data_IF_165722484136
#
_entry.id   IF_165722484136
#
_cell.length_a   1.000
_cell.length_b   1.000
_cell.length_c   1.000
_cell.angle_alpha   90.00
_cell.angle_beta   90.00
_cell.angle_gamma   90.00
#
_symmetry.space_group_name_H-M   'P 1'
#
loop_
_entity.id
_entity.type
_entity.pdbx_description
1 polymer ?
#
# COMPACT_ATOMS: atom_id res chain seq x y z
N UNK A 1 2.55 20.66 2.29
CA UNK A 1 1.39 19.34 2.92
C UNK A 1 1.81 17.96 2.00
N UNK A 2 2.03 17.90 0.70
CA UNK A 2 2.46 16.96 0.45
C UNK A 2 3.63 16.19 0.73
N UNK A 3 4.99 17.19 0.70
CA UNK A 3 5.58 16.34 1.14
C UNK A 3 5.87 15.83 2.64
N UNK A 4 5.18 16.70 3.44
CA UNK A 4 5.03 16.33 5.52
C UNK A 4 4.23 15.23 4.79
N UNK A 5 2.99 14.77 4.57
CA UNK A 5 2.46 13.40 4.59
C UNK A 5 3.13 12.58 4.27
N UNK A 6 4.30 12.58 2.87
CA UNK A 6 4.85 11.52 2.39
C UNK A 6 6.07 11.01 3.21
N UNK A 7 6.41 11.82 4.29
CA UNK A 7 7.56 11.81 5.30
C UNK A 7 6.84 10.84 6.61
N UNK A 8 5.23 10.92 7.21
CA UNK A 8 4.55 10.52 8.19
C UNK A 8 5.19 9.57 8.49
N UNK A 9 5.59 8.28 7.53
CA UNK A 9 5.90 6.84 8.03
C UNK A 9 7.34 7.10 8.31
N UNK A 10 8.33 7.94 8.33
CA UNK A 10 9.47 7.74 8.15
C UNK A 10 10.05 7.76 9.37
N UNK A 11 9.06 8.43 10.43
CA UNK A 11 9.03 8.70 11.93
C UNK A 11 8.28 8.06 12.71
N UNK A 12 8.09 7.07 12.60
CA UNK A 12 6.75 5.99 13.14
C UNK A 12 8.02 5.59 14.62
N UNK A 13 6.97 6.35 15.66
CA UNK A 13 7.42 5.76 16.70
C UNK A 13 7.74 4.02 17.24
N UNK A 14 8.85 3.62 17.54
CA UNK A 14 9.18 1.89 17.61
C UNK A 14 7.91 1.40 18.06
N UNK A 15 7.19 1.92 19.00
CA UNK A 15 6.12 0.94 19.03
C UNK A 15 4.92 0.72 18.08
N UNK A 16 5.08 1.68 16.88
CA UNK A 16 4.39 1.26 15.36
C UNK A 16 5.29 0.58 14.71
N UNK A 17 6.39 0.09 14.62
CA UNK A 17 7.07 0.02 13.41
C UNK A 17 7.29 -1.57 13.83
N UNK A 18 6.94 -2.34 15.16
CA UNK A 18 6.69 -3.62 15.54
C UNK A 18 6.04 -4.44 16.61
N UNK A 19 5.54 -5.15 16.82
CA UNK A 19 5.26 -5.47 18.32
C UNK A 19 5.78 -6.38 18.94
N UNK A 20 6.80 -6.82 18.40
CA UNK A 20 8.45 -7.32 18.91
C UNK A 20 9.50 -5.86 19.16
N UNK A 21 9.36 -5.10 18.95
CA UNK A 21 9.88 -3.97 19.55
C UNK A 21 9.60 -3.32 21.61
N UNK A 22 8.47 -3.44 21.30
CA UNK A 22 7.63 -3.42 22.32
C UNK A 22 7.42 -4.19 23.24
N UNK A 23 7.40 -3.99 25.01
CA UNK A 23 7.19 -4.97 25.97
C UNK A 23 5.55 -5.17 26.31
N UNK A 24 5.20 -6.09 25.33
CA UNK A 24 3.90 -6.18 25.94
C UNK A 24 3.29 -6.44 27.36
N UNK A 25 2.05 -5.46 27.65
CA UNK A 25 2.03 -5.97 29.26
C UNK A 25 1.45 -7.30 29.55
N UNK A 26 1.83 -8.14 30.43
CA UNK A 26 1.73 -9.62 30.62
C UNK A 26 0.43 -9.59 31.63
N UNK A 27 -0.33 -8.63 31.85
CA UNK A 27 -1.78 -8.59 32.14
C UNK A 27 -2.84 -8.79 31.22
N UNK A 28 -2.24 -8.28 30.03
CA UNK A 28 -3.16 -9.12 28.70
C UNK A 28 -2.89 -10.10 28.03
N UNK A 29 -3.70 -10.54 27.08
CA UNK A 29 -3.25 -11.47 26.26
C UNK A 29 -2.70 -11.49 25.09
N UNK A 30 -1.15 -11.89 25.14
CA UNK A 30 -0.35 -11.22 23.75
C UNK A 30 -0.33 -11.61 22.39
N UNK A 31 -0.97 -12.63 22.48
CA UNK A 31 -1.65 -12.82 21.00
C UNK A 31 -2.51 -11.79 20.75
N UNK A 32 -3.79 -11.45 21.12
CA UNK A 32 -4.43 -10.60 21.13
C UNK A 32 -3.99 -9.51 20.62
N UNK A 33 -3.12 -8.91 22.01
CA UNK A 33 -2.32 -7.53 21.80
C UNK A 33 -1.69 -7.53 19.98
N UNK A 34 -1.32 -8.63 19.87
CA UNK A 34 -0.20 -8.77 18.47
C UNK A 34 -1.41 -8.51 17.27
N UNK A 35 -2.34 -9.05 17.35
CA UNK A 35 -3.50 -9.41 16.75
C UNK A 35 -3.64 -7.60 16.46
N UNK A 36 -4.12 -7.01 17.56
CA UNK A 36 -4.50 -5.74 17.17
C UNK A 36 -3.66 -5.01 16.67
N UNK A 37 -2.39 -4.85 17.03
CA UNK A 37 -1.14 -3.99 16.48
C UNK A 37 -0.69 -4.24 14.93
N UNK A 38 -1.20 -5.53 13.93
CA UNK A 38 -1.22 -5.66 13.00
C UNK A 38 -1.88 -5.45 12.19
N UNK A 39 -3.05 -5.46 12.43
CA UNK A 39 -4.79 -4.81 12.34
C UNK A 39 -4.83 -3.28 12.01
N UNK A 40 -4.43 -2.96 12.76
CA UNK A 40 -4.49 -1.13 13.38
C UNK A 40 -3.33 -0.89 12.23
N UNK A 41 -1.83 -1.44 12.09
CA UNK A 41 -1.01 -1.00 11.25
C UNK A 41 -1.40 -1.45 10.21
N UNK A 42 -1.82 -2.34 9.52
CA UNK A 42 -2.12 -2.54 8.50
C UNK A 42 -3.23 -1.86 7.86
N UNK A 43 -4.50 -1.23 8.66
CA UNK A 43 -4.55 -0.25 8.01
C UNK A 43 -4.59 1.32 7.72
N UNK A 44 -3.90 1.63 8.83
CA UNK A 44 -3.23 2.81 8.79
C UNK A 44 -2.43 3.29 7.74
N UNK A 45 -1.96 2.25 7.12
CA UNK A 45 -0.86 2.28 6.02
C UNK A 45 -1.38 2.28 5.11
N UNK A 46 -2.80 1.40 5.02
CA UNK A 46 -3.27 1.14 3.54
C UNK A 46 -4.22 3.03 3.55
N UNK A 47 -4.70 3.07 4.78
CA UNK A 47 -4.98 4.97 4.14
C UNK A 47 -4.33 6.01 4.02
N UNK A 48 -2.76 5.67 4.64
CA UNK A 48 -1.95 6.54 4.30
C UNK A 48 -1.91 6.45 2.66
N UNK A 49 -1.71 5.17 2.34
CA UNK A 49 -0.93 5.23 0.61
C UNK A 49 -1.87 5.23 0.00
N UNK A 50 -3.36 5.35 0.17
CA UNK A 50 -5.04 5.83 -0.34
C UNK A 50 -5.34 7.39 -0.52
N UNK A 51 -4.37 8.38 0.91
CA UNK A 51 -4.74 9.46 0.73
C UNK A 51 -3.20 9.92 -0.27
N UNK A 52 -2.40 9.15 -0.25
CA UNK A 52 -1.73 9.72 -0.97
C UNK A 52 -1.26 9.55 -2.48
N UNK A 53 -1.62 8.47 -3.12
CA UNK A 53 -2.02 8.16 -3.98
C UNK A 53 -3.09 8.77 -4.80
N UNK A 54 -4.34 9.40 -4.24
CA UNK A 54 -5.41 10.02 -4.27
C UNK A 54 -5.23 11.65 -4.32
N UNK A 55 -4.33 11.99 -3.63
CA UNK A 55 -4.10 13.38 -3.83
C UNK A 55 -3.27 13.71 -4.85
N UNK A 56 -1.94 12.56 -5.29
CA UNK A 56 -1.16 12.88 -6.33
C UNK A 56 -1.88 12.90 -7.83
N UNK A 57 -3.31 11.80 -7.68
CA UNK A 57 -3.96 11.73 -9.00
C UNK A 57 -5.07 12.91 -9.05
N UNK A 58 -5.78 13.84 -8.59
CA UNK A 58 -5.98 14.48 -8.73
C UNK A 58 -5.63 15.87 -9.28
N UNK A 59 -4.18 16.03 -8.31
CA UNK A 59 -3.14 16.90 -9.15
C UNK A 59 -2.38 16.98 -10.01
N UNK A 60 -2.32 15.73 -10.73
CA UNK A 60 -1.89 15.20 -12.09
C UNK A 60 -3.39 15.81 -13.02
N UNK A 61 -4.08 15.03 -12.87
CA UNK A 61 -5.69 14.88 -13.93
C UNK A 61 -5.97 16.44 -14.24
N UNK A 62 -5.78 17.17 -13.02
CA UNK A 62 -5.99 18.75 -12.56
C UNK A 62 -5.43 19.63 -13.38
N UNK A 63 -3.81 19.35 -13.66
CA UNK A 63 -2.44 20.25 -13.76
C UNK A 63 -1.92 20.91 -12.28
N UNK A 64 -2.58 20.21 -11.35
CA UNK A 64 -1.67 21.23 -10.47
C UNK A 64 -1.01 20.43 -9.44
N UNK A 65 -0.50 19.49 -10.07
CA UNK A 65 0.82 19.02 -9.38
C UNK A 65 2.45 20.28 -8.78
N UNK A 66 2.15 21.39 -9.37
CA UNK A 66 2.86 22.77 -8.92
C UNK A 66 2.71 22.51 -7.19
N UNK A 67 1.33 22.91 -6.97
CA UNK A 67 0.69 23.15 -5.99
C UNK A 67 1.75 21.77 -4.49
N UNK A 68 1.74 20.32 -5.12
CA UNK A 68 2.19 19.85 -4.21
C UNK A 68 4.08 19.85 -4.56
N UNK A 69 4.50 20.31 -4.82
CA UNK A 69 6.05 20.61 -4.62
C UNK A 69 6.99 19.62 -6.34
N UNK A 70 5.60 19.14 -7.41
CA UNK A 70 5.77 18.29 -8.38
C UNK A 70 6.16 19.25 -9.74
N UNK A 71 7.19 18.98 -10.38
CA UNK A 71 7.18 19.59 -11.74
C UNK A 71 6.25 18.69 -12.32
N UNK A 72 5.39 19.57 -13.73
CA UNK A 72 4.41 18.32 -14.83
C UNK A 72 5.33 17.83 -15.64
N UNK A 73 6.61 17.42 -15.37
CA UNK A 73 6.88 17.02 -16.28
C UNK A 73 6.97 15.14 -15.95
N UNK A 74 6.62 14.33 -17.41
CA UNK A 74 6.45 13.02 -17.05
C UNK A 74 6.53 12.08 -16.45
N UNK A 75 8.42 12.14 -16.87
CA UNK A 75 9.39 11.34 -16.51
C UNK A 75 9.34 11.21 -14.97
N UNK A 76 9.06 12.55 -13.91
CA UNK A 76 9.36 13.04 -12.79
C UNK A 76 7.49 12.38 -12.12
N UNK A 77 6.61 12.73 -13.00
CA UNK A 77 5.08 12.39 -12.45
C UNK A 77 5.31 10.57 -12.19
N UNK A 78 5.91 10.21 -13.56
CA UNK A 78 5.71 8.41 -13.70
C UNK A 78 6.80 7.86 -12.47
N UNK A 79 7.80 8.66 -12.41
CA UNK A 79 9.05 8.12 -10.95
C UNK A 79 8.06 8.46 -9.49
N UNK A 80 7.49 9.27 -9.14
CA UNK A 80 6.10 9.26 -8.20
C UNK A 80 5.60 8.68 -8.13
N UNK A 81 5.08 7.72 -9.11
CA UNK A 81 3.36 6.99 -9.38
C UNK A 81 4.33 5.57 -9.07
N UNK A 82 5.37 5.31 -9.23
CA UNK A 82 5.98 4.21 -9.08
C UNK A 82 6.65 4.00 -7.52
N UNK A 83 7.11 5.28 -7.01
CA UNK A 83 7.47 5.28 -5.53
C UNK A 83 6.20 4.87 -4.72
N UNK A 84 5.22 5.59 -4.93
CA UNK A 84 4.14 5.51 -4.17
C UNK A 84 3.73 3.90 -4.42
N UNK A 85 3.48 3.37 -5.51
CA UNK A 85 3.56 1.92 -5.84
C UNK A 85 4.60 0.62 -4.99
N UNK A 86 5.75 1.43 -5.12
CA UNK A 86 6.46 0.60 -4.54
C UNK A 86 6.45 0.29 -2.51
N UNK A 87 6.05 1.99 -2.28
CA UNK A 87 5.84 1.76 -1.42
C UNK A 87 4.71 1.26 -0.45
N UNK A 88 3.28 0.86 -1.30
CA UNK A 88 2.26 -0.04 -0.90
C UNK A 88 2.43 -1.15 -0.87
N UNK A 89 3.09 -1.97 -2.19
CA UNK A 89 3.31 -3.20 -2.25
C UNK A 89 4.91 -3.26 -1.14
N UNK A 90 5.29 -3.02 -0.74
CA UNK A 90 6.26 -3.28 0.82
C UNK A 90 6.06 -2.67 1.66
N UNK A 91 4.87 -2.06 1.95
CA UNK A 91 3.65 -2.30 3.11
C UNK A 91 3.52 -3.40 3.28
N UNK A 92 2.49 -3.96 2.75
CA UNK A 92 1.92 -5.07 2.05
C UNK A 92 2.45 -5.97 2.29
N UNK A 93 3.80 -6.42 2.00
CA UNK A 93 4.80 -7.35 2.41
C UNK A 93 5.01 -7.43 3.67
N UNK A 94 5.50 -6.21 4.42
CA UNK A 94 6.14 -5.67 5.69
C UNK A 94 4.83 -6.58 6.76
N UNK A 95 3.57 -6.71 6.50
CA UNK A 95 2.52 -6.96 7.25
C UNK A 95 2.35 -8.51 7.09
N UNK A 96 1.96 -9.64 8.19
CA UNK A 96 1.40 -10.50 8.30
C UNK A 96 0.27 -11.10 7.19
N UNK A 97 0.78 -11.74 6.61
CA UNK A 97 -0.98 -12.06 5.08
C UNK A 97 -2.23 -12.06 6.18
N UNK A 98 -2.41 -12.53 6.93
CA UNK A 98 -3.97 -13.10 7.78
C UNK A 98 -4.33 -11.41 7.99
N UNK A 99 -3.38 -10.18 8.14
CA UNK A 99 -4.24 -9.43 8.97
C UNK A 99 -4.07 -8.33 7.53
N UNK A 100 -3.52 -8.23 6.42
CA UNK A 100 -4.02 -7.76 5.25
C UNK A 100 -5.43 -8.18 4.46
N UNK A 101 -5.77 -9.66 4.92
CA UNK A 101 -7.34 -9.54 4.84
C UNK A 101 -8.63 -8.97 5.78
N UNK A 102 -7.80 -7.85 6.66
CA UNK A 102 -8.79 -8.18 7.51
C UNK A 102 -8.81 -6.20 7.17
N UNK A 103 -8.43 -5.77 6.30
CA UNK A 103 -8.45 -4.73 5.31
C UNK A 103 -9.94 -4.19 4.87
N UNK A 104 -10.37 -5.64 4.77
CA UNK A 104 -11.89 -5.45 3.66
C UNK A 104 -11.65 -4.30 2.36
N UNK A 105 -12.66 -4.42 1.69
CA UNK A 105 -12.47 -3.10 0.30
C UNK A 105 -11.77 -2.11 0.60
N UNK A 106 -11.61 -1.57 1.15
CA UNK A 106 -10.92 0.03 1.40
C UNK A 106 -9.53 -0.49 0.95
N UNK A 107 -8.76 -1.70 1.63
CA UNK A 107 -7.66 -2.27 1.09
C UNK A 107 -7.26 -2.31 -0.30
N UNK A 108 -8.24 -3.92 -0.70
CA UNK A 108 -8.76 -4.20 -1.97
C UNK A 108 -8.23 -2.77 -3.09
N UNK A 109 -9.46 -2.09 -2.79
CA UNK A 109 -9.69 -0.78 -3.59
C UNK A 109 -7.91 -0.04 -4.30
N UNK A 110 -7.57 0.35 -2.68
CA UNK A 110 -6.17 0.50 -2.86
C UNK A 110 -4.96 -0.57 -3.90
N UNK A 111 -5.04 -1.79 -3.56
CA UNK A 111 -4.77 -2.59 -4.55
C UNK A 111 -5.07 -2.69 -5.99
N UNK A 112 -6.26 -2.15 -6.34
CA UNK A 112 -6.95 -1.88 -7.71
C UNK A 112 -6.17 -0.54 -8.33
N UNK A 113 -6.39 0.43 -7.55
CA UNK A 113 -5.75 1.65 -8.33
C UNK A 113 -4.71 1.57 -8.42
N UNK A 114 -3.64 1.00 -7.33
CA UNK A 114 -2.27 1.44 -7.59
C UNK A 114 -2.00 0.08 -9.25
N UNK A 115 -2.47 -1.10 -9.15
CA UNK A 115 -2.50 -1.92 -10.18
C UNK A 115 -2.68 -1.27 -11.58
N UNK A 116 -3.38 -0.64 -10.87
CA UNK A 116 -4.17 -0.03 -12.62
C UNK A 116 -2.46 1.15 -12.98
N UNK A 117 -2.50 1.54 -12.02
CA UNK A 117 -1.26 2.68 -12.29
C UNK A 117 -0.13 2.03 -12.49
N UNK A 118 0.36 0.83 -12.22
CA UNK A 118 1.34 -0.01 -12.52
C UNK A 118 1.53 -0.60 -14.00
N UNK A 119 -0.03 -0.86 -14.49
CA UNK A 119 0.16 -1.61 -15.38
C UNK A 119 -0.23 -0.69 -16.36
N UNK A 120 -0.76 0.51 -16.59
CA UNK A 120 -0.43 1.91 -17.21
C UNK A 120 1.47 2.57 -17.81
N UNK A 121 1.94 2.42 -16.44
CA UNK A 121 3.15 2.71 -16.76
C UNK A 121 4.15 1.64 -17.30
N UNK A 122 3.68 0.38 -17.09
CA UNK A 122 4.30 -0.89 -17.95
C UNK A 122 4.21 -0.87 -19.35
N UNK A 123 2.96 -0.20 -19.54
CA UNK A 123 2.87 -0.50 -20.88
C UNK A 123 2.78 1.14 -21.67
N UNK A 124 2.83 2.12 -20.93
CA UNK A 124 2.73 3.89 -21.98
C UNK A 124 4.29 4.88 -21.52
N UNK A 125 4.97 4.21 -20.29
CA UNK A 125 6.27 5.29 -20.36
C UNK A 125 7.08 4.71 -21.17
N UNK A 126 7.79 5.75 -21.89
CA UNK A 126 9.00 5.52 -22.89
C UNK A 126 10.32 5.14 -22.07
N UNK A 127 10.68 5.24 -20.45
CA UNK A 127 11.61 5.18 -20.00
C UNK A 127 11.66 3.38 -19.29
N UNK A 128 12.67 3.16 -20.33
CA UNK A 128 12.30 1.40 -19.65
C UNK A 128 12.82 1.05 -18.41
N UNK A 129 13.51 1.61 -17.73
CA UNK A 129 13.78 1.56 -16.53
C UNK A 129 12.57 1.57 -15.27
N UNK A 130 12.07 2.48 -15.80
CA UNK A 130 10.85 2.90 -15.02
C UNK A 130 9.45 2.09 -15.01
N UNK A 131 9.87 1.30 -16.35
CA UNK A 131 8.66 0.05 -17.27
C UNK A 131 9.19 -1.08 -16.68
N UNK A 132 10.41 -1.15 -16.45
CA UNK A 132 10.86 -2.78 -15.83
C UNK A 132 10.46 -2.49 -14.30
N UNK A 133 10.45 -1.37 -13.87
CA UNK A 133 9.81 -1.77 -12.15
C UNK A 133 8.44 -1.91 -12.31
N UNK A 134 7.81 -0.92 -12.78
CA UNK A 134 6.24 -1.10 -12.72
C UNK A 134 5.84 -2.12 -12.63
N UNK A 135 6.99 -3.12 -13.93
CA UNK A 135 6.06 -4.58 -14.50
C UNK A 135 6.30 -5.19 -13.01
N UNK A 136 7.57 -5.31 -12.44
CA UNK A 136 8.36 -6.35 -11.27
C UNK A 136 6.97 -5.76 -10.06
N UNK A 137 6.58 -4.62 -9.68
CA UNK A 137 5.77 -4.36 -8.72
C UNK A 137 4.68 -4.64 -8.79
N UNK A 138 3.89 -4.54 -10.42
CA UNK A 138 2.31 -5.52 -10.83
C UNK A 138 2.63 -6.91 -10.34
N UNK A 139 3.19 -7.58 -10.62
CA UNK A 139 3.01 -8.77 -10.43
C UNK A 139 3.37 -9.15 -9.45
N UNK A 140 4.54 -8.33 -8.11
CA UNK A 140 4.44 -8.84 -6.90
C UNK A 140 2.64 -8.23 -6.51
N UNK A 141 2.02 -7.40 -6.54
CA UNK A 141 0.91 -7.36 -6.13
C UNK A 141 -0.45 -8.15 -6.60
N UNK A 142 -0.42 -8.32 -8.29
CA UNK A 142 -0.87 -9.40 -8.16
C UNK A 142 -1.13 -10.56 -7.61
N UNK A 143 0.20 -11.24 -7.32
CA UNK A 143 0.70 -12.40 -6.68
C UNK A 143 -0.61 -11.68 -5.38
N UNK A 144 0.01 -11.47 -4.41
CA UNK A 144 -0.86 -10.84 -3.32
C UNK A 144 -2.53 -10.81 -3.51
N UNK A 145 -3.47 -10.07 -4.52
CA UNK A 145 -4.70 -9.87 -4.62
C UNK A 145 -4.76 -11.62 -4.99
N UNK A 146 -4.44 -12.96 -5.90
CA UNK A 146 -4.73 -13.76 -6.46
C UNK A 146 -4.24 -14.44 -4.86
N UNK A 147 -3.66 -13.91 -3.89
CA UNK A 147 -3.80 -15.04 -2.77
C UNK A 147 -4.75 -14.74 -1.67
N UNK A 148 -5.27 -13.37 -1.94
CA UNK A 148 -6.90 -12.77 -0.53
C UNK A 148 -7.53 -13.25 -1.93
N UNK A 149 -7.77 -13.12 -2.87
CA UNK A 149 -8.64 -14.22 -3.52
C UNK A 149 -9.02 -15.97 -3.35
N UNK A 150 -8.10 -16.72 -3.45
CA UNK A 150 -7.89 -18.03 -3.08
C UNK A 150 -8.84 -18.05 -1.71
N UNK A 151 -8.19 -17.21 -0.78
CA UNK A 151 -8.59 -17.61 0.47
C UNK A 151 -10.11 -17.11 0.40
N UNK A 152 -10.44 -15.92 0.42
CA UNK A 152 -11.82 -15.51 0.25
C UNK A 152 -13.16 -16.57 -0.55
N UNK A 153 -12.71 -17.38 -1.57
CA UNK A 153 -13.33 -18.57 -1.99
C UNK A 153 -13.10 -20.26 -1.23
N UNK A 154 -12.30 -20.17 -0.44
CA UNK A 154 -12.17 -21.12 0.33
C UNK A 154 -12.91 -21.07 2.00
N UNK A 155 -12.99 -19.71 2.36
CA UNK A 155 -13.69 -19.61 3.43
C UNK A 155 -15.44 -19.42 3.06
N UNK A 156 -15.87 -19.44 2.06
CA UNK A 156 -16.81 -19.44 1.43
C UNK A 156 -17.20 -21.38 1.48
N UNK A 157 -16.97 -21.83 0.46
CA UNK A 157 -16.76 -23.02 0.69
C UNK A 157 -16.95 -24.05 2.01
N UNK A 158 -15.68 -23.67 3.05
CA UNK A 158 -16.02 -24.24 4.45
C UNK A 158 -17.12 -23.54 5.14
N UNK A 159 -17.49 -22.28 5.02
CA UNK A 159 -19.09 -21.57 5.36
C UNK A 159 -20.46 -22.63 4.91
N UNK A 160 -20.53 -23.12 4.00
CA UNK A 160 -21.58 -23.93 2.86
C UNK A 160 -21.42 -25.76 3.38
N UNK A 161 -20.45 -26.39 4.05
CA UNK A 161 -20.46 -27.05 4.58
C UNK A 161 -20.78 -27.35 6.41
#
# INVERSE_FOLDING_TARGET
MYIVVSTLLDDLPLWLQSPDLVELDPNYDVAFQRSCFWTQKSRMIAMFHSVRIMVLRQCIEHGLTTLIGLNNDQLTLAMEQTNIARDVVHSLQSVPFQYIQTNGEPGIELMRVVGSILLELSQKVENDVIRSRASSLLSSLLDILARLDSKASEELINQQN
#
